data_IF_466721129084
#
_entry.id   IF_466721129084
#
_cell.length_a   1.000
_cell.length_b   1.000
_cell.length_c   1.000
_cell.angle_alpha   90.00
_cell.angle_beta   90.00
_cell.angle_gamma   90.00
#
_symmetry.space_group_name_H-M   'P 1'
#
loop_
_entity.id
_entity.type
_entity.pdbx_description
1 polymer ?
#
# COMPACT_ATOMS: atom_id res chain seq x y z
N UNK A 1 -22.94 -21.87 -30.63
CA UNK A 1 -21.91 -21.01 -31.84
C UNK A 1 -21.82 -19.77 -30.48
N UNK A 2 -20.53 -19.93 -30.15
CA UNK A 2 -19.52 -19.72 -29.35
C UNK A 2 -19.67 -18.05 -28.99
N UNK A 3 -20.16 -17.46 -28.03
CA UNK A 3 -20.21 -15.78 -27.95
C UNK A 3 -19.01 -15.48 -28.21
N UNK A 4 -18.64 -14.83 -29.18
CA UNK A 4 -17.23 -14.07 -29.63
C UNK A 4 -16.83 -12.72 -28.92
N UNK A 5 -18.31 -12.21 -28.40
CA UNK A 5 -18.26 -11.26 -26.94
C UNK A 5 -16.79 -11.59 -26.02
N UNK A 6 -16.50 -10.50 -26.15
CA UNK A 6 -15.07 -10.22 -24.90
C UNK A 6 -16.01 -9.89 -23.78
N UNK A 7 -15.51 -10.93 -22.58
CA UNK A 7 -16.34 -11.01 -21.24
C UNK A 7 -15.90 -9.87 -20.74
N UNK A 8 -16.59 -8.71 -20.07
CA UNK A 8 -16.30 -7.84 -19.09
C UNK A 8 -15.10 -7.88 -17.68
N UNK A 9 -15.13 -9.24 -17.24
CA UNK A 9 -14.57 -9.64 -15.94
C UNK A 9 -14.01 -10.96 -16.40
N UNK A 10 -12.18 -10.89 -16.51
CA UNK A 10 -11.88 -12.08 -16.18
C UNK A 10 -11.02 -12.47 -14.70
N UNK A 11 -11.94 -13.14 -13.79
CA UNK A 11 -11.48 -13.55 -12.69
C UNK A 11 -10.32 -14.79 -13.17
N UNK A 12 -9.38 -14.48 -12.10
CA UNK A 12 -8.14 -15.88 -12.59
C UNK A 12 -7.66 -16.25 -11.14
N UNK A 13 -7.47 -17.48 -11.50
CA UNK A 13 -6.83 -18.34 -9.93
C UNK A 13 -5.73 -18.86 -10.31
N UNK A 14 -5.03 -19.00 -9.67
CA UNK A 14 -3.75 -19.53 -9.95
C UNK A 14 -3.84 -20.48 -8.96
N UNK A 15 -3.68 -21.99 -9.09
CA UNK A 15 -3.82 -23.03 -7.81
C UNK A 15 -2.58 -24.34 -8.06
N UNK A 16 -2.11 -23.78 -6.99
CA UNK A 16 -1.42 -25.27 -7.45
C UNK A 16 -2.00 -26.54 -6.16
N UNK A 17 -3.19 -26.20 -5.24
CA UNK A 17 -3.80 -27.37 -4.64
C UNK A 17 -5.14 -26.80 -4.81
N UNK A 18 -5.83 -27.57 -5.38
CA UNK A 18 -7.20 -27.03 -6.47
C UNK A 18 -8.42 -28.52 -5.45
N UNK A 19 -8.09 -28.22 -3.92
CA UNK A 19 -9.10 -28.82 -3.25
C UNK A 19 -10.76 -27.63 -2.70
N UNK A 20 -10.50 -26.46 -3.05
CA UNK A 20 -11.38 -26.03 -2.82
C UNK A 20 -12.11 -25.42 -4.17
N UNK A 21 -11.20 -25.51 -5.31
CA UNK A 21 -11.86 -24.95 -6.68
C UNK A 21 -13.63 -24.99 -7.18
N UNK A 22 -14.00 -26.53 -6.44
CA UNK A 22 -15.53 -26.56 -6.53
C UNK A 22 -15.97 -25.84 -5.65
N UNK A 23 -15.71 -25.04 -5.01
CA UNK A 23 -16.75 -24.27 -4.05
C UNK A 23 -16.18 -22.60 -4.65
N UNK A 24 -15.03 -22.50 -5.46
CA UNK A 24 -15.03 -20.99 -6.32
C UNK A 24 -16.10 -21.34 -7.29
N UNK A 25 -15.87 -22.23 -8.10
CA UNK A 25 -16.53 -22.28 -9.45
C UNK A 25 -18.28 -22.40 -8.48
N UNK A 26 -18.66 -22.71 -7.47
CA UNK A 26 -20.27 -22.66 -6.92
C UNK A 26 -20.27 -21.20 -7.01
N UNK A 27 -19.58 -20.39 -6.32
CA UNK A 27 -19.65 -19.15 -5.68
C UNK A 27 -19.68 -18.16 -7.24
N UNK A 28 -19.45 -18.61 -8.40
CA UNK A 28 -18.99 -17.80 -9.53
C UNK A 28 -19.90 -18.09 -10.45
N UNK A 29 -20.27 -19.38 -10.60
CA UNK A 29 -22.07 -19.32 -11.22
C UNK A 29 -23.47 -18.65 -10.55
N UNK A 30 -23.03 -18.73 -8.65
CA UNK A 30 -23.98 -18.01 -8.29
C UNK A 30 -23.80 -16.47 -8.20
N UNK A 31 -23.25 -15.59 -9.30
CA UNK A 31 -22.89 -14.49 -9.34
C UNK A 31 -24.25 -13.81 -10.26
N UNK A 32 -24.50 -12.76 -9.76
CA UNK A 32 -26.02 -11.96 -10.31
C UNK A 32 -25.58 -11.59 -11.36
N UNK A 33 -24.76 -10.89 -12.28
CA UNK A 33 -23.77 -10.80 -12.63
C UNK A 33 -23.22 -12.17 -13.86
N UNK A 34 -23.72 -12.18 -15.33
CA UNK A 34 -23.16 -13.05 -15.60
C UNK A 34 -22.09 -13.38 -16.50
N UNK A 35 -21.91 -12.29 -16.72
CA UNK A 35 -20.82 -11.87 -18.02
C UNK A 35 -19.15 -11.61 -17.51
N UNK A 36 -18.38 -12.80 -17.32
CA UNK A 36 -17.86 -13.28 -16.30
C UNK A 36 -16.79 -14.64 -17.08
N UNK A 37 -15.73 -14.94 -17.23
CA UNK A 37 -14.97 -15.89 -17.51
C UNK A 37 -14.27 -16.28 -16.65
N UNK A 38 -13.70 -17.49 -16.06
CA UNK A 38 -12.97 -17.71 -15.15
C UNK A 38 -11.53 -18.73 -15.91
N UNK A 39 -10.54 -18.22 -15.33
CA UNK A 39 -9.24 -18.50 -15.69
C UNK A 39 -8.48 -19.29 -14.46
N UNK A 40 -8.54 -20.78 -14.46
CA UNK A 40 -7.52 -21.56 -13.72
C UNK A 40 -6.64 -21.76 -14.42
N UNK A 41 -5.63 -21.35 -13.60
CA UNK A 41 -4.09 -21.59 -13.98
C UNK A 41 -3.41 -23.18 -12.85
N UNK A 42 -3.22 -23.99 -13.17
CA UNK A 42 -2.78 -25.59 -12.49
C UNK A 42 -1.39 -25.23 -12.73
N UNK A 43 -0.47 -25.17 -11.47
CA UNK A 43 0.58 -25.57 -11.70
C UNK A 43 1.28 -26.15 -10.46
N UNK A 44 2.62 -26.66 -10.23
CA UNK A 44 3.50 -27.55 -9.43
C UNK A 44 2.70 -29.23 -9.73
N UNK A 45 2.04 -29.52 -10.55
CA UNK A 45 0.99 -30.82 -11.12
C UNK A 45 0.30 -31.13 -10.39
N UNK A 46 -0.60 -29.54 -10.03
CA UNK A 46 -1.90 -30.03 -9.49
C UNK A 46 -2.94 -30.42 -10.87
N UNK A 47 -3.70 -30.63 -10.61
CA UNK A 47 -5.02 -31.19 -11.88
C UNK A 47 -6.07 -31.41 -10.97
N UNK A 48 -7.62 -30.48 -11.63
CA UNK A 48 -8.74 -30.19 -11.88
C UNK A 48 -8.92 -30.10 -12.92
N UNK A 49 -10.69 -30.34 -13.29
CA UNK A 49 -11.44 -29.85 -14.08
C UNK A 49 -13.10 -29.51 -13.34
N UNK A 50 -13.70 -29.05 -13.64
CA UNK A 50 -15.51 -29.03 -13.06
C UNK A 50 -15.69 -30.56 -13.61
N UNK A 51 -16.28 -30.62 -12.71
CA UNK A 51 -17.58 -31.53 -12.89
C UNK A 51 -18.48 -31.81 -13.91
N UNK A 52 -18.95 -30.42 -13.83
CA UNK A 52 -20.04 -30.19 -15.12
C UNK A 52 -19.40 -28.98 -15.65
N UNK A 53 -19.31 -29.16 -17.59
CA UNK A 53 -18.62 -28.39 -18.19
C UNK A 53 -19.54 -26.98 -18.38
N UNK A 54 -18.65 -25.78 -18.19
CA UNK A 54 -19.06 -24.25 -18.11
C UNK A 54 -18.16 -23.56 -19.06
N UNK A 55 -18.44 -23.20 -20.47
CA UNK A 55 -18.14 -22.56 -21.45
C UNK A 55 -17.31 -21.49 -21.00
N UNK A 56 -17.80 -20.54 -19.51
CA UNK A 56 -16.77 -19.26 -19.41
C UNK A 56 -15.48 -19.81 -18.45
N UNK A 57 -15.36 -21.24 -17.76
CA UNK A 57 -14.26 -21.73 -17.34
C UNK A 57 -13.21 -22.37 -18.20
N UNK A 58 -12.06 -21.67 -18.42
CA UNK A 58 -11.05 -22.16 -18.50
C UNK A 58 -10.23 -22.72 -17.75
N UNK A 59 -9.32 -23.99 -17.80
CA UNK A 59 -8.38 -24.25 -17.20
C UNK A 59 -6.82 -24.74 -18.33
N UNK A 60 -6.15 -24.00 -17.77
CA UNK A 60 -4.65 -24.31 -18.23
C UNK A 60 -3.68 -25.08 -17.41
N UNK A 61 -3.05 -26.09 -17.72
CA UNK A 61 -1.65 -26.35 -17.19
C UNK A 61 -0.79 -25.99 -17.23
N UNK A 62 -0.16 -25.44 -16.72
CA UNK A 62 1.57 -25.04 -16.82
C UNK A 62 2.12 -25.33 -15.50
N UNK A 63 2.67 -27.11 -15.35
CA UNK A 63 3.70 -27.09 -14.51
C UNK A 63 5.34 -26.47 -14.91
N UNK A 64 5.61 -25.46 -16.30
CA UNK A 64 6.57 -25.16 -16.08
C UNK A 64 6.50 -23.89 -15.68
N UNK A 65 5.60 -23.19 -14.74
CA UNK A 65 5.06 -22.19 -14.02
C UNK A 65 5.31 -21.74 -12.20
N UNK A 66 6.74 -21.63 -11.64
CA UNK A 66 6.75 -21.17 -10.43
C UNK A 66 6.67 -20.35 -9.98
N UNK A 67 6.44 -20.17 -8.56
CA UNK A 67 5.97 -18.88 -7.90
C UNK A 67 4.81 -18.29 -8.20
N UNK A 68 4.46 -17.54 -7.18
CA UNK A 68 3.28 -17.10 -7.53
C UNK A 68 3.14 -15.68 -8.22
N UNK A 69 4.00 -14.83 -8.38
CA UNK A 69 3.74 -14.16 -9.14
C UNK A 69 4.25 -13.99 -10.52
N UNK A 70 4.79 -15.19 -11.59
CA UNK A 70 4.55 -15.74 -12.51
C UNK A 70 3.58 -16.80 -13.06
N UNK A 71 2.95 -16.99 -11.84
CA UNK A 71 1.63 -18.04 -12.33
C UNK A 71 0.45 -16.61 -11.89
N UNK A 72 0.10 -16.15 -11.24
CA UNK A 72 -0.82 -15.11 -11.91
C UNK A 72 -0.64 -13.92 -12.70
N UNK A 73 0.82 -13.68 -13.11
CA UNK A 73 0.95 -13.39 -14.71
C UNK A 73 0.78 -14.16 -15.38
N UNK A 74 0.96 -15.11 -15.72
CA UNK A 74 0.43 -15.68 -16.43
C UNK A 74 -1.04 -16.07 -16.85
N UNK A 75 -2.06 -16.14 -15.48
CA UNK A 75 -3.02 -16.58 -15.69
C UNK A 75 -3.81 -15.21 -16.39
N UNK A 76 -3.74 -14.03 -16.10
CA UNK A 76 -3.59 -12.48 -16.66
C UNK A 76 -3.37 -12.28 -17.83
N UNK A 77 -2.57 -12.73 -18.64
CA UNK A 77 -2.01 -13.20 -20.14
C UNK A 77 -3.06 -13.80 -20.47
N UNK A 78 -3.64 -14.86 -20.08
CA UNK A 78 -4.51 -15.48 -20.49
C UNK A 78 -6.41 -14.83 -20.58
N UNK A 79 -6.76 -14.40 -19.72
CA UNK A 79 -7.59 -12.90 -19.68
C UNK A 79 -8.31 -12.02 -21.08
N UNK A 80 -8.97 -12.19 -21.12
CA UNK A 80 -10.11 -11.52 -22.38
C UNK A 80 -10.92 -10.24 -21.71
N UNK A 81 -11.09 -10.30 -20.41
CA UNK A 81 -12.06 -9.50 -19.97
C UNK A 81 -11.55 -7.93 -19.77
N UNK A 82 -12.69 -6.81 -19.65
CA UNK A 82 -11.84 -5.48 -19.23
C UNK A 82 -11.27 -5.15 -18.27
N UNK A 83 -11.70 -6.11 -17.04
CA UNK A 83 -11.21 -6.11 -15.80
C UNK A 83 -11.50 -7.52 -15.08
N UNK A 84 -10.00 -7.22 -14.53
CA UNK A 84 -9.42 -8.57 -13.70
C UNK A 84 -9.76 -8.43 -12.66
N UNK A 85 -10.17 -9.71 -11.98
CA UNK A 85 -10.62 -10.14 -11.18
C UNK A 85 -9.55 -11.39 -9.89
N UNK A 86 -9.43 -10.97 -9.00
CA UNK A 86 -8.37 -11.56 -8.03
C UNK A 86 -9.12 -12.74 -7.17
N UNK A 87 -9.45 -13.87 -7.69
CA UNK A 87 -10.11 -14.87 -6.16
C UNK A 87 -9.17 -16.05 -5.97
N UNK A 88 -8.22 -15.84 -5.08
CA UNK A 88 -7.59 -17.02 -4.51
C UNK A 88 -8.34 -17.91 -4.75
N UNK A 89 -7.48 -19.92 -4.73
CA UNK A 89 -8.16 -21.04 -5.19
C UNK A 89 -8.50 -21.62 -3.75
N UNK A 90 -8.83 -21.07 -2.77
CA UNK A 90 -9.65 -21.15 -1.27
C UNK A 90 -10.38 -20.00 -0.74
N UNK A 91 -11.03 -19.20 -1.84
CA UNK A 91 -11.27 -18.24 -1.00
C UNK A 91 -13.18 -18.43 -1.77
N UNK A 92 -14.09 -17.63 -1.34
CA UNK A 92 -14.97 -17.75 -1.84
C UNK A 92 -15.82 -16.26 -2.41
N UNK A 93 -16.61 -15.72 -3.12
CA UNK A 93 -16.78 -14.40 -3.85
C UNK A 93 -18.56 -14.47 -2.90
N UNK A 94 -19.08 -13.50 -2.30
CA UNK A 94 -19.98 -13.05 -2.23
C UNK A 94 -21.13 -13.06 -3.64
N UNK A 95 -22.62 -13.44 -3.81
CA UNK A 95 -23.26 -12.79 -4.92
C UNK A 95 -23.54 -12.36 -5.53
N UNK A 96 -23.35 -11.27 -4.62
CA UNK A 96 -23.53 -9.12 -5.46
C UNK A 96 -22.35 -8.98 -6.25
N UNK A 97 -20.82 -9.83 -5.68
CA UNK A 97 -19.27 -9.43 -5.89
C UNK A 97 -19.30 -8.59 -7.39
N UNK A 98 -19.42 -8.96 -8.24
CA UNK A 98 -19.40 -8.85 -9.66
C UNK A 98 -20.27 -7.92 -10.20
N UNK A 99 -21.79 -7.64 -9.88
CA UNK A 99 -22.31 -6.91 -9.83
C UNK A 99 -22.12 -5.68 -9.91
N UNK A 100 -21.55 -6.04 -8.04
CA UNK A 100 -20.94 -4.11 -7.52
C UNK A 100 -20.19 -4.04 -7.77
N UNK A 101 -19.01 -4.62 -8.50
CA UNK A 101 -17.52 -4.49 -9.14
C UNK A 101 -18.22 -3.63 -10.33
N UNK A 102 -18.90 -4.27 -10.86
CA UNK A 102 -19.49 -3.20 -12.30
C UNK A 102 -20.16 -2.06 -12.41
N UNK A 103 -21.52 -2.05 -11.11
CA UNK A 103 -21.82 -0.37 -10.63
C UNK A 103 -20.53 0.15 -10.97
N UNK A 104 -19.71 -0.12 -9.57
CA UNK A 104 -18.69 0.86 -9.42
C UNK A 104 -17.57 0.90 -9.93
N UNK A 105 -16.90 0.52 -11.05
CA UNK A 105 -16.42 0.48 -12.13
C UNK A 105 -17.32 2.03 -13.77
N UNK A 106 -18.39 1.78 -13.39
CA UNK A 106 -19.26 2.52 -14.24
C UNK A 106 -19.58 3.81 -13.84
N UNK A 107 -19.25 4.24 -12.26
CA UNK A 107 -19.83 5.07 -11.69
C UNK A 107 -18.59 5.80 -10.96
N UNK A 108 -17.71 5.08 -11.20
CA UNK A 108 -15.87 5.85 -11.50
C UNK A 108 -15.44 4.98 -12.52
N UNK A 109 -15.17 5.85 -13.83
CA UNK A 109 -14.32 5.87 -14.93
C UNK A 109 -13.51 5.79 -14.71
N UNK A 110 -12.45 6.93 -13.79
CA UNK A 110 -11.18 7.04 -13.34
C UNK A 110 -10.66 6.32 -12.20
N UNK A 111 -11.50 5.34 -11.80
CA UNK A 111 -11.05 4.29 -10.72
C UNK A 111 -9.90 2.98 -11.56
N UNK A 112 -8.90 2.62 -11.58
CA UNK A 112 -8.07 1.94 -11.91
C UNK A 112 -8.07 0.64 -10.81
N UNK A 113 -8.25 0.83 -9.92
CA UNK A 113 -8.22 -0.35 -8.76
C UNK A 113 -9.55 -0.23 -7.99
N UNK A 114 -10.51 -1.54 -8.08
CA UNK A 114 -11.88 -1.62 -6.98
C UNK A 114 -11.61 -2.50 -5.96
N UNK A 115 -12.11 -2.17 -4.36
CA UNK A 115 -11.66 -3.22 -3.55
C UNK A 115 -12.92 -3.25 -2.52
N UNK A 116 -12.88 -3.81 -2.06
CA UNK A 116 -14.28 -4.06 -0.74
C UNK A 116 -13.40 -4.66 0.59
N UNK A 117 -14.47 -4.15 1.40
CA UNK A 117 -14.46 -5.24 2.90
C UNK A 117 -14.39 -6.71 2.52
N UNK A 118 -13.52 -7.29 3.72
CA UNK A 118 -13.36 -9.12 3.66
C UNK A 118 -13.63 -9.32 4.95
N UNK A 119 -14.45 -10.84 4.86
CA UNK A 119 -14.92 -11.33 6.07
C UNK A 119 -13.97 -12.73 6.41
N UNK A 120 -13.44 -12.93 6.97
CA UNK A 120 -12.99 -14.54 7.53
C UNK A 120 -13.59 -15.69 7.59
N UNK A 121 -13.61 -16.81 6.89
CA UNK A 121 -14.19 -17.83 7.13
C UNK A 121 -13.00 -19.25 7.59
N UNK A 122 -13.62 -19.82 8.19
CA UNK A 122 -13.42 -21.15 8.63
C UNK A 122 -12.53 -22.08 7.38
N UNK A 123 -11.82 -23.35 7.33
CA UNK A 123 -11.86 -24.31 6.50
C UNK A 123 -13.07 -24.76 6.36
N UNK A 124 -14.21 -25.03 6.88
CA UNK A 124 -15.61 -25.63 6.65
C UNK A 124 -16.43 -24.61 6.40
N UNK A 125 -15.92 -23.54 5.91
CA UNK A 125 -17.09 -22.27 5.20
C UNK A 125 -17.89 -21.53 6.52
N UNK A 126 -17.29 -21.64 7.95
CA UNK A 126 -17.82 -20.86 9.10
C UNK A 126 -17.17 -19.60 9.66
N UNK A 127 -18.15 -18.93 10.06
CA UNK A 127 -17.63 -17.72 10.73
C UNK A 127 -16.25 -17.93 11.28
N UNK A 128 -15.30 -17.09 11.30
CA UNK A 128 -13.94 -17.24 11.65
C UNK A 128 -13.81 -15.88 12.48
N UNK A 129 -13.31 -15.93 14.28
CA UNK A 129 -13.49 -14.91 15.04
C UNK A 129 -11.95 -14.08 15.03
N UNK A 130 -11.11 -14.63 14.53
CA UNK A 130 -9.64 -14.19 14.51
C UNK A 130 -9.67 -12.68 13.70
N UNK A 131 -8.82 -12.01 14.60
CA UNK A 131 -8.57 -10.96 14.60
C UNK A 131 -7.19 -9.97 14.24
N UNK A 132 -6.67 -9.56 13.41
CA UNK A 132 -5.50 -8.19 13.42
C UNK A 132 -5.53 -7.48 14.88
N UNK A 133 -3.97 -6.95 15.18
CA UNK A 133 -4.01 -6.20 16.16
C UNK A 133 -5.25 -4.81 15.64
N UNK A 134 -5.89 -4.54 16.54
CA UNK A 134 -6.51 -3.43 16.57
C UNK A 134 -5.60 -1.80 17.12
N UNK A 135 -4.44 -2.26 17.52
CA UNK A 135 -4.02 -1.12 17.99
C UNK A 135 -2.96 -0.52 16.53
N UNK A 136 -3.12 -1.38 15.82
CA UNK A 136 -2.65 -1.30 14.40
C UNK A 136 -3.48 -0.95 13.31
N UNK A 137 -4.70 -0.24 13.90
CA UNK A 137 -5.73 0.22 13.51
C UNK A 137 -6.74 -0.46 12.74
N UNK A 138 -7.30 -2.08 12.60
CA UNK A 138 -8.00 -2.74 11.94
C UNK A 138 -9.41 -2.60 12.75
N UNK A 139 -10.37 -2.47 11.95
CA UNK A 139 -11.42 -2.46 12.71
C UNK A 139 -12.66 -3.30 12.10
N UNK A 140 -13.35 -3.95 12.96
CA UNK A 140 -14.20 -4.90 12.19
C UNK A 140 -15.95 -4.82 13.11
N UNK A 141 -16.87 -5.41 11.99
CA UNK A 141 -18.13 -5.30 12.18
C UNK A 141 -18.88 -6.82 11.75
N UNK A 142 -20.42 -7.03 12.54
CA UNK A 142 -20.84 -8.15 12.02
C UNK A 142 -21.64 -7.91 10.86
N UNK A 143 -21.44 -8.71 9.88
CA UNK A 143 -22.06 -8.38 8.53
C UNK A 143 -23.26 -9.63 8.34
N UNK A 144 -24.08 -9.45 7.43
CA UNK A 144 -24.67 -10.68 6.71
C UNK A 144 -24.37 -11.09 5.15
N UNK A 145 -23.40 -11.98 4.82
CA UNK A 145 -23.20 -12.12 3.79
C UNK A 145 -23.93 -13.35 3.10
N UNK A 146 -25.32 -12.95 2.09
CA UNK A 146 -25.56 -14.51 1.42
C UNK A 146 -26.33 -15.25 2.38
N UNK A 147 -27.27 -14.78 3.62
CA UNK A 147 -27.34 -15.41 4.46
C UNK A 147 -26.57 -16.31 5.69
N UNK A 148 -25.55 -15.78 5.64
CA UNK A 148 -24.41 -16.10 6.36
C UNK A 148 -23.72 -14.70 7.88
N UNK A 149 -24.15 -15.26 8.82
CA UNK A 149 -23.68 -14.14 9.90
C UNK A 149 -22.03 -14.45 9.81
N UNK A 150 -21.34 -13.19 9.45
CA UNK A 150 -19.96 -13.23 9.52
C UNK A 150 -19.56 -12.04 10.48
N UNK A 151 -17.81 -11.97 10.74
CA UNK A 151 -16.94 -10.98 11.15
C UNK A 151 -16.17 -10.31 10.35
N UNK A 152 -16.57 -9.13 9.26
CA UNK A 152 -16.10 -8.84 8.26
C UNK A 152 -14.79 -7.54 8.87
N UNK A 153 -13.75 -7.41 8.03
CA UNK A 153 -12.23 -6.63 8.52
C UNK A 153 -12.82 -5.14 7.27
N UNK A 154 -13.05 -4.19 8.20
CA UNK A 154 -13.16 -2.90 7.46
C UNK A 154 -11.58 -2.67 6.80
N UNK A 155 -11.54 -2.33 5.54
CA UNK A 155 -10.75 -2.31 4.45
C UNK A 155 -9.91 -0.71 5.03
N UNK A 156 -8.60 -1.07 5.03
CA UNK A 156 -8.17 0.62 5.21
C UNK A 156 -8.20 1.41 4.12
N UNK A 157 -8.06 2.56 4.13
CA UNK A 157 -8.08 3.75 2.60
C UNK A 157 -6.56 3.21 2.14
N UNK A 158 -6.91 3.20 0.54
CA UNK A 158 -5.21 3.41 -0.04
C UNK A 158 -4.29 4.53 0.41
N UNK A 159 -3.80 4.73 1.54
CA UNK A 159 -2.85 5.86 1.51
C UNK A 159 -1.40 5.32 0.95
N UNK A 160 -0.81 6.13 0.88
CA UNK A 160 0.52 6.39 0.66
C UNK A 160 1.63 4.88 1.83
N UNK A 161 1.18 5.14 2.93
CA UNK A 161 1.71 4.34 3.49
C UNK A 161 0.85 2.92 3.81
N UNK A 162 -0.10 2.84 3.99
CA UNK A 162 -0.81 1.70 3.70
C UNK A 162 -0.89 0.63 2.66
N UNK A 163 -0.77 1.27 1.37
CA UNK A 163 -0.37 0.91 0.08
C UNK A 163 0.80 0.06 0.20
N UNK A 164 1.62 1.10 0.99
CA UNK A 164 3.28 0.55 1.03
C UNK A 164 4.09 -0.04 1.62
N UNK A 165 3.40 -0.01 2.75
CA UNK A 165 3.75 -0.47 3.96
C UNK A 165 2.67 -2.33 4.67
N UNK A 166 1.02 -1.79 4.71
CA UNK A 166 0.33 -2.74 5.11
C UNK A 166 0.00 -3.94 3.94
N UNK A 167 0.37 -5.13 3.99
CA UNK A 167 0.23 -6.21 3.25
C UNK A 167 -1.34 -7.14 2.80
N UNK A 168 -2.13 -6.18 3.59
CA UNK A 168 -3.70 -6.52 3.83
C UNK A 168 -4.49 -5.46 3.22
N UNK A 169 -3.50 -4.01 3.12
CA UNK A 169 -4.37 -2.82 2.45
C UNK A 169 -3.76 -2.10 0.91
N UNK A 170 -5.41 -2.02 0.23
CA UNK A 170 -6.61 -2.79 0.67
C UNK A 170 -6.64 -4.29 0.29
N UNK A 171 -7.69 -4.72 0.96
CA UNK A 171 -8.33 -6.19 1.26
C UNK A 171 -8.95 -6.55 -0.07
N UNK A 172 -9.08 -8.05 -0.03
CA UNK A 172 -9.81 -8.43 -1.42
C UNK A 172 -11.27 -8.03 -1.34
N UNK A 173 -11.84 -8.03 -1.98
CA UNK A 173 -12.08 -8.03 -3.20
C UNK A 173 -10.98 -7.35 -3.97
N UNK A 174 -9.83 -7.77 -4.85
CA UNK A 174 -9.67 -6.94 -5.91
C UNK A 174 -9.64 -7.32 -7.15
N UNK A 175 -10.11 -6.39 -7.78
CA UNK A 175 -10.33 -5.78 -9.48
C UNK A 175 -9.47 -4.60 -9.79
N UNK A 176 -9.07 -4.49 -11.55
CA UNK A 176 -8.39 -3.84 -11.43
C UNK A 176 -8.53 -3.86 -13.18
N UNK A 177 -8.33 -2.36 -13.64
CA UNK A 177 -8.47 -2.62 -15.44
C UNK A 177 -7.42 -2.93 -15.99
N UNK A 178 -7.81 -3.94 -16.76
CA UNK A 178 -6.83 -4.64 -17.69
C UNK A 178 -5.86 -4.11 -18.33
N UNK A 179 -6.35 -2.73 -19.17
CA UNK A 179 -5.23 -1.98 -19.81
C UNK A 179 -4.08 -0.92 -19.20
N UNK A 180 -4.86 -1.22 -18.10
CA UNK A 180 -3.68 -0.08 -16.47
C UNK A 180 -2.87 -1.18 -15.84
N UNK A 181 -3.05 -2.33 -15.74
CA UNK A 181 -2.43 -3.74 -15.19
C UNK A 181 -1.17 -4.00 -16.09
N UNK A 182 -1.58 -3.97 -17.85
CA UNK A 182 -0.95 -3.97 -18.36
C UNK A 182 0.58 -3.00 -18.72
N UNK A 183 -0.01 -1.70 -18.62
CA UNK A 183 0.43 -0.49 -18.60
C UNK A 183 1.74 -0.26 -17.84
N UNK A 184 1.57 -0.89 -16.46
CA UNK A 184 1.75 -0.87 -15.11
C UNK A 184 3.09 -1.74 -15.22
N UNK A 185 3.17 -2.90 -16.12
CA UNK A 185 3.82 -3.89 -16.44
C UNK A 185 3.26 -5.04 -16.08
N UNK A 186 2.09 -5.27 -15.19
CA UNK A 186 1.39 -6.41 -15.00
C UNK A 186 2.44 -6.90 -13.45
N UNK A 187 2.11 -8.17 -13.28
CA UNK A 187 2.61 -8.78 -11.71
C UNK A 187 3.82 -9.23 -12.50
N UNK A 188 4.89 -9.18 -11.43
CA UNK A 188 6.74 -9.40 -11.19
C UNK A 188 6.15 -11.30 -11.13
N UNK A 189 6.79 -11.13 -12.48
CA UNK A 189 6.91 -13.20 -12.12
C UNK A 189 7.85 -13.24 -11.08
N UNK A 190 9.20 -12.59 -11.04
CA UNK A 190 10.59 -12.95 -9.95
C UNK A 190 9.78 -13.25 -8.47
N UNK A 191 8.90 -12.23 -8.82
CA UNK A 191 7.90 -12.73 -6.82
C UNK A 191 7.76 -13.98 -6.32
N UNK A 192 8.16 -14.16 -5.01
CA UNK A 192 7.61 -15.38 -4.36
C UNK A 192 6.59 -14.71 -3.20
N UNK A 193 6.43 -13.89 -3.24
CA UNK A 193 5.90 -13.23 -1.89
C UNK A 193 5.30 -12.01 -2.24
N UNK A 194 4.23 -11.13 -1.67
CA UNK A 194 3.68 -9.65 -1.88
C UNK A 194 3.91 -9.47 -3.35
N UNK A 195 3.65 -10.02 -4.33
CA UNK A 195 3.08 -9.84 -6.01
C UNK A 195 2.10 -9.05 -6.02
N UNK A 196 1.26 -8.71 -4.82
CA UNK A 196 -0.13 -8.09 -4.86
C UNK A 196 0.28 -6.88 -4.26
N UNK A 197 1.16 -6.82 -3.05
CA UNK A 197 1.40 -5.71 -2.67
C UNK A 197 2.24 -4.54 -3.69
N UNK A 198 3.51 -5.18 -4.82
CA UNK A 198 4.00 -4.59 -5.52
C UNK A 198 3.31 -4.13 -6.55
N UNK A 199 2.30 -5.01 -7.24
CA UNK A 199 1.40 -4.46 -8.28
C UNK A 199 0.47 -3.48 -8.02
N UNK A 200 0.17 -3.21 -6.41
CA UNK A 200 -1.11 -2.31 -5.62
C UNK A 200 -0.07 -1.43 -6.09
N UNK A 201 1.30 -1.00 -5.28
CA UNK A 201 1.88 0.02 -5.42
C UNK A 201 2.21 0.71 -6.68
N UNK A 202 2.12 0.02 -7.47
CA UNK A 202 2.45 0.52 -9.35
C UNK A 202 0.60 0.86 -9.76
N UNK A 203 -0.35 0.33 -9.71
CA UNK A 203 -1.39 0.59 -9.41
C UNK A 203 -2.01 2.09 -9.20
N UNK A 204 -1.33 2.02 -7.81
CA UNK A 204 -1.89 2.94 -7.12
C UNK A 204 -1.17 4.74 -7.54
N UNK A 205 0.28 4.35 -8.11
CA UNK A 205 0.64 5.71 -9.32
C UNK A 205 0.22 5.74 -10.25
N UNK A 206 -0.69 4.66 -11.02
CA UNK A 206 -1.15 4.77 -12.21
C UNK A 206 -2.88 5.77 -11.81
N UNK A 207 -3.40 5.90 -10.85
CA UNK A 207 -5.12 6.06 -10.91
C UNK A 207 -5.53 6.15 -9.50
N UNK A 208 -6.83 6.30 -8.84
CA UNK A 208 -7.70 6.30 -7.92
C UNK A 208 -7.94 4.71 -7.53
N UNK A 209 -8.08 4.49 -6.63
CA UNK A 209 -8.43 3.02 -5.63
C UNK A 209 -10.10 3.69 -5.09
N UNK A 210 -11.13 2.83 -5.87
CA UNK A 210 -12.12 3.24 -5.12
C UNK A 210 -12.81 2.24 -4.49
N UNK A 211 -13.19 2.02 -2.96
CA UNK A 211 -13.92 1.43 -2.31
C UNK A 211 -15.25 0.97 -2.72
N UNK A 212 -15.86 -0.33 -2.00
CA UNK A 212 -16.69 -0.60 -1.86
C UNK A 212 -16.91 -0.70 -0.45
N UNK A 213 -17.89 0.04 0.52
CA UNK A 213 -17.70 -0.80 1.79
C UNK A 213 -19.03 -1.78 1.95
N UNK A 214 -18.73 -2.99 1.65
CA UNK A 214 -19.10 -3.96 1.51
C UNK A 214 -18.52 -5.33 1.92
N UNK A 215 -18.89 -6.03 2.22
CA UNK A 215 -18.23 -7.27 2.25
C UNK A 215 -18.47 -8.38 0.70
N UNK A 216 -17.14 -8.61 -0.11
CA UNK A 216 -17.43 -9.38 -0.98
C UNK A 216 -16.83 -10.28 -1.47
N UNK A 217 -16.13 -10.51 -0.53
CA UNK A 217 -14.78 -11.73 -0.36
C UNK A 217 -14.96 -12.15 0.78
N UNK A 218 -14.69 -13.73 0.79
CA UNK A 218 -14.57 -14.32 2.39
C UNK A 218 -13.39 -15.22 1.95
N UNK A 219 -12.46 -15.02 2.66
CA UNK A 219 -10.98 -15.41 2.77
C UNK A 219 -11.23 -16.77 3.67
N UNK A 220 -10.74 -17.65 3.27
CA UNK A 220 -10.61 -19.17 3.95
C UNK A 220 -9.37 -18.91 5.36
N UNK A 221 -9.42 -19.36 6.25
CA UNK A 221 -8.42 -19.64 7.02
C UNK A 221 -8.22 -21.16 7.55
N UNK A 222 -7.23 -21.69 7.08
CA UNK A 222 -6.21 -23.18 7.49
C UNK A 222 -5.09 -23.32 7.40
N UNK A 223 -4.73 -24.15 8.53
CA UNK A 223 -3.38 -24.37 8.86
C UNK A 223 -2.27 -24.31 7.64
N UNK A 224 -2.71 -24.17 6.14
CA UNK A 224 -1.85 -24.56 4.92
C UNK A 224 -1.59 -23.12 4.32
N UNK A 225 -2.62 -21.81 5.10
CA UNK A 225 -2.65 -20.21 4.70
C UNK A 225 -0.63 -20.05 4.55
N UNK A 226 -0.20 -19.07 3.50
CA UNK A 226 1.10 -19.21 3.13
C UNK A 226 1.95 -18.26 4.55
N UNK A 227 1.28 -17.35 4.88
CA UNK A 227 0.92 -17.03 6.27
C UNK A 227 1.62 -17.54 7.25
N UNK A 228 0.94 -18.43 7.61
CA UNK A 228 1.65 -19.63 8.50
C UNK A 228 2.16 -20.29 8.84
N UNK A 229 3.44 -20.46 7.97
CA UNK A 229 4.32 -20.65 7.75
C UNK A 229 5.58 -19.98 8.34
N UNK A 230 6.46 -19.68 9.48
CA UNK A 230 7.22 -19.03 9.67
C UNK A 230 8.23 -18.20 9.56
N UNK A 231 9.26 -19.42 8.05
CA UNK A 231 9.95 -18.58 7.36
C UNK A 231 9.23 -18.30 6.36
N UNK A 232 8.58 -18.06 5.33
CA UNK A 232 7.58 -17.77 4.77
C UNK A 232 7.26 -15.91 5.29
N UNK A 233 6.62 -16.33 6.52
CA UNK A 233 6.45 -15.27 7.50
C UNK A 233 7.53 -14.05 7.94
N UNK A 234 8.60 -14.56 8.00
CA UNK A 234 9.61 -13.85 8.35
C UNK A 234 10.45 -13.05 6.90
N UNK A 235 10.28 -13.73 5.75
CA UNK A 235 10.62 -13.32 4.27
C UNK A 235 9.39 -12.34 4.14
N UNK A 236 8.19 -12.11 4.25
CA UNK A 236 7.52 -11.32 3.94
C UNK A 236 7.99 -10.23 4.41
N UNK A 237 7.85 -9.88 5.93
CA UNK A 237 8.42 -8.90 6.70
C UNK A 237 9.44 -8.14 5.92
N UNK A 238 10.50 -8.55 5.98
CA UNK A 238 11.72 -8.25 5.46
C UNK A 238 11.12 -7.74 3.92
N UNK A 239 10.95 -8.54 3.16
CA UNK A 239 10.31 -8.06 1.74
C UNK A 239 9.41 -6.76 2.00
N UNK A 240 8.27 -6.87 2.63
CA UNK A 240 7.82 -5.41 3.31
C UNK A 240 8.64 -4.52 3.48
N UNK A 241 9.62 -4.04 3.98
CA UNK A 241 10.19 -2.97 4.30
C UNK A 241 11.24 -2.82 2.88
N UNK A 242 11.39 -3.89 2.33
CA UNK A 242 12.21 -3.54 0.82
C UNK A 242 11.52 -2.57 0.10
N UNK A 243 9.86 -3.03 -0.32
CA UNK A 243 9.06 -2.63 -0.99
C UNK A 243 8.79 -0.97 -0.26
N UNK A 244 8.42 -0.72 0.96
CA UNK A 244 8.10 -0.11 1.41
C UNK A 244 9.19 1.63 1.00
N UNK A 245 10.53 0.96 0.64
CA UNK A 245 11.84 2.00 1.17
C UNK A 245 11.72 1.95 -0.39
N UNK A 246 11.49 0.51 -1.66
CA UNK A 246 11.64 1.13 -3.14
C UNK A 246 10.28 2.41 -3.55
N UNK A 247 9.02 2.09 -2.56
CA UNK A 247 7.58 3.07 -3.30
C UNK A 247 7.64 4.20 -2.39
N UNK A 248 7.37 4.12 -1.45
CA UNK A 248 6.95 5.27 -0.63
C UNK A 248 7.05 6.72 -0.70
N UNK A 249 8.10 7.19 -1.59
CA UNK A 249 8.29 8.34 -2.14
C UNK A 249 7.27 8.36 -3.42
N UNK A 250 7.88 7.72 -4.66
CA UNK A 250 6.64 7.81 -5.45
C UNK A 250 4.75 7.55 -5.11
N UNK A 251 4.40 6.78 -4.59
CA UNK A 251 3.30 6.37 -4.18
C UNK A 251 3.16 8.01 -3.06
N UNK A 252 3.66 9.03 -2.18
CA UNK A 252 3.30 9.69 -2.09
C UNK A 252 3.32 11.02 -2.46
N UNK A 253 4.57 11.18 -3.82
CA UNK A 253 3.93 11.94 -4.83
C UNK A 253 2.56 12.19 -5.61
N UNK A 254 2.82 10.44 -6.03
CA UNK A 254 1.26 10.55 -7.09
C UNK A 254 0.29 11.26 -6.25
N UNK A 255 -0.30 10.52 -4.68
CA UNK A 255 -0.87 11.01 -3.83
C UNK A 255 -1.20 12.46 -4.41
N UNK A 256 0.09 13.27 -3.66
CA UNK A 256 0.00 14.65 -3.50
C UNK A 256 -0.65 15.29 -4.93
N UNK A 257 0.11 14.85 -6.02
CA UNK A 257 -0.37 15.33 -7.33
C UNK A 257 -2.30 15.14 -8.09
N UNK A 258 -2.58 13.69 -7.46
CA UNK A 258 -3.81 13.75 -7.27
C UNK A 258 -5.09 14.55 -6.79
N UNK A 259 -4.30 14.93 -5.25
CA UNK A 259 -5.28 15.81 -4.52
C UNK A 259 -4.91 17.26 -4.53
N UNK A 260 -3.92 17.51 -5.86
CA UNK A 260 -3.70 18.93 -6.22
C UNK A 260 -2.92 19.91 -5.43
N UNK A 261 -2.05 18.95 -4.68
CA UNK A 261 -1.46 19.58 -3.10
C UNK A 261 0.24 19.70 -3.82
N UNK A 262 1.16 20.68 -3.54
CA UNK A 262 2.60 20.97 -3.11
C UNK A 262 3.31 19.36 -3.12
N UNK A 263 4.23 19.44 -3.33
CA UNK A 263 5.39 18.33 -3.11
C UNK A 263 6.76 19.63 -3.20
N UNK A 264 6.96 19.53 -1.86
CA UNK A 264 8.78 20.04 -1.47
C UNK A 264 9.49 19.41 -1.52
N UNK A 265 10.89 20.25 -2.08
CA UNK A 265 11.93 19.60 -1.64
C UNK A 265 12.68 20.53 -1.14
N UNK A 266 13.25 20.66 0.40
CA UNK A 266 13.76 21.24 1.12
C UNK A 266 15.21 20.88 1.18
N UNK A 267 15.73 22.01 1.19
CA UNK A 267 17.93 22.10 0.49
C UNK A 267 17.83 21.93 -0.62
N UNK A 268 16.75 22.40 -1.95
CA UNK A 268 17.03 21.99 -2.93
C UNK A 268 18.34 22.40 -3.66
N UNK A 269 19.11 23.08 -3.02
CA UNK A 269 20.32 24.04 -3.92
C UNK A 269 20.35 24.18 -5.37
N UNK A 270 20.90 23.18 -5.87
CA UNK A 270 21.58 22.63 -7.78
C UNK A 270 20.27 22.19 -8.05
N UNK A 271 20.09 21.13 -7.36
CA UNK A 271 19.32 19.62 -7.95
C UNK A 271 17.97 19.54 -7.17
N UNK A 272 16.85 19.21 -7.42
CA UNK A 272 15.41 18.81 -6.93
C UNK A 272 14.89 17.53 -7.57
N UNK A 273 14.25 16.37 -7.27
CA UNK A 273 13.32 15.29 -7.98
C UNK A 273 12.51 15.94 -9.01
N UNK A 274 12.01 15.34 -10.31
CA UNK A 274 11.15 15.95 -10.87
C UNK A 274 9.99 16.07 -9.77
N UNK A 275 8.69 16.60 -10.32
CA UNK A 275 7.13 17.01 -9.39
C UNK A 275 7.70 17.68 -8.27
N UNK A 276 8.80 17.92 -8.62
CA UNK A 276 8.88 18.39 -6.46
C UNK A 276 9.21 20.62 -6.69
N UNK A 277 8.85 20.96 -5.83
CA UNK A 277 9.04 22.74 -5.65
C UNK A 277 10.46 22.62 -4.82
N UNK A 278 11.40 23.12 -5.39
CA UNK A 278 12.52 23.29 -4.49
C UNK A 278 12.61 24.62 -3.67
N UNK A 279 12.86 24.30 -2.53
CA UNK A 279 12.90 25.29 -1.56
C UNK A 279 14.29 25.56 -0.81
N UNK A 280 15.05 27.04 -0.79
CA UNK A 280 16.32 26.95 -0.40
C UNK A 280 16.22 28.46 0.47
N UNK A 281 17.51 28.67 1.26
CA UNK A 281 17.41 29.95 1.57
C UNK A 281 18.64 31.04 0.81
N UNK A 282 19.28 30.03 -0.19
CA UNK A 282 20.13 31.44 -1.23
C UNK A 282 19.08 30.59 -2.67
N UNK A 283 19.26 31.22 -3.45
CA UNK A 283 18.59 30.86 -5.41
C UNK A 283 19.86 30.09 -5.41
N UNK A 284 19.24 29.38 -6.41
CA UNK A 284 19.84 28.37 -7.15
C UNK A 284 19.29 27.74 -8.28
N UNK A 285 19.92 26.89 -9.20
CA UNK A 285 19.29 26.09 -10.17
C UNK A 285 17.59 24.93 -9.61
N UNK A 286 17.78 24.10 -8.53
CA UNK A 286 17.21 23.68 -8.05
C UNK A 286 16.03 24.40 -7.28
N UNK A 287 15.87 25.84 -7.25
CA UNK A 287 15.26 26.58 -5.95
C UNK A 287 13.83 27.51 -7.04
N UNK A 288 13.00 27.17 -6.53
CA UNK A 288 11.41 27.78 -6.65
C UNK A 288 11.11 28.74 -5.77
N UNK A 289 11.36 28.32 -4.73
CA UNK A 289 11.05 29.30 -3.61
C UNK A 289 12.53 29.47 -3.14
N UNK A 290 12.65 31.09 -2.68
CA UNK A 290 13.83 31.41 -1.97
C UNK A 290 13.61 31.91 -0.62
N UNK A 291 13.45 31.17 0.86
CA UNK A 291 13.07 31.05 2.19
C UNK A 291 13.79 30.49 3.02
N UNK A 292 14.20 31.23 3.99
CA UNK A 292 14.41 31.07 5.23
C UNK A 292 13.83 30.24 6.72
N UNK A 293 14.10 28.66 6.43
CA UNK A 293 13.20 27.76 7.53
C UNK A 293 14.26 28.35 8.78
N UNK A 294 13.57 28.26 10.13
CA UNK A 294 11.84 27.87 10.08
C UNK A 294 11.12 29.37 10.14
N UNK A 295 11.48 30.08 9.19
CA UNK A 295 10.35 31.11 8.60
C UNK A 295 9.20 30.64 8.21
N UNK A 296 8.39 31.54 8.24
CA UNK A 296 6.71 30.67 7.52
C UNK A 296 7.19 30.91 6.15
N UNK A 297 6.65 29.72 5.47
CA UNK A 297 6.89 30.02 3.59
C UNK A 297 5.43 30.67 3.86
N UNK A 298 4.97 31.48 2.78
CA UNK A 298 4.05 32.01 1.60
C UNK A 298 3.19 30.69 1.57
N UNK A 299 2.81 29.60 1.66
CA UNK A 299 2.03 28.90 1.40
C UNK A 299 0.74 29.13 2.45
N UNK A 300 -0.60 27.84 2.13
CA UNK A 300 -1.72 28.07 2.43
C UNK A 300 -1.49 27.12 3.69
N UNK A 301 -1.91 27.00 4.56
CA UNK A 301 -1.80 26.00 5.63
C UNK A 301 -2.94 24.66 4.96
N UNK A 302 -2.17 23.13 5.30
CA UNK A 302 -2.66 22.17 4.48
C UNK A 302 -2.21 22.04 3.07
N UNK A 303 -1.70 22.96 2.47
CA UNK A 303 -1.52 23.01 1.01
C UNK A 303 -0.64 21.55 0.36
N UNK A 304 0.61 21.28 1.31
CA UNK A 304 1.29 20.72 0.81
C UNK A 304 1.07 19.11 1.08
N UNK A 305 1.12 17.92 0.25
CA UNK A 305 0.79 16.68 0.48
C UNK A 305 2.17 15.65 0.71
N UNK A 306 3.57 16.28 0.07
CA UNK A 306 4.69 15.96 0.35
C UNK A 306 5.61 16.68 0.34
N UNK A 307 6.30 16.40 1.83
CA UNK A 307 7.69 17.18 2.12
C UNK A 307 9.09 16.18 2.08
N UNK A 308 9.88 16.89 1.52
CA UNK A 308 11.42 15.95 1.45
C UNK A 308 12.18 16.39 1.70
N UNK A 309 13.05 15.76 2.70
CA UNK A 309 14.20 16.84 3.80
C UNK A 309 15.00 15.84 3.61
N UNK A 310 16.22 15.70 2.76
CA UNK A 310 17.14 14.76 2.74
C UNK A 310 18.57 15.68 3.25
N UNK A 311 19.47 15.52 4.23
CA UNK A 311 20.18 16.30 4.46
C UNK A 311 20.00 17.46 4.95
N UNK A 312 18.97 17.76 5.69
CA UNK A 312 18.47 19.15 5.55
C UNK A 312 18.18 19.86 7.04
N UNK A 313 17.64 18.75 7.88
CA UNK A 313 17.44 19.50 9.12
C UNK A 313 18.13 19.52 9.78
N UNK A 314 19.71 19.29 9.74
CA UNK A 314 20.99 19.16 10.64
C UNK A 314 21.55 20.44 10.48
N UNK A 315 20.78 21.43 9.29
CA UNK A 315 21.54 22.57 9.23
C UNK A 315 20.25 23.71 9.54
N UNK A 316 19.36 23.11 10.24
CA UNK A 316 18.24 24.44 10.82
C UNK A 316 18.42 24.33 12.55
N UNK A 317 18.68 25.81 13.14
CA UNK A 317 19.19 25.77 14.75
C UNK A 317 17.55 25.23 15.43
N UNK A 318 16.47 25.69 15.21
CA UNK A 318 15.42 25.62 15.66
C UNK A 318 14.53 24.56 15.26
N UNK A 319 14.86 23.42 15.93
CA UNK A 319 14.20 22.11 15.86
C UNK A 319 12.58 22.17 15.52
N UNK A 320 12.01 22.46 17.14
CA UNK A 320 10.65 22.40 16.89
C UNK A 320 9.76 23.93 16.79
N UNK A 321 10.50 25.19 15.91
CA UNK A 321 9.80 26.12 15.29
C UNK A 321 9.77 25.16 13.73
N UNK A 322 10.45 24.51 13.09
CA UNK A 322 10.62 23.89 12.05
C UNK A 322 9.75 22.79 12.10
N UNK A 323 9.90 21.61 12.71
CA UNK A 323 8.84 20.88 12.50
C UNK A 323 7.15 21.21 12.68
N UNK A 324 6.93 22.43 13.75
CA UNK A 324 5.52 22.77 13.27
C UNK A 324 5.29 23.64 12.27
N UNK A 325 6.17 24.28 11.36
CA UNK A 325 6.25 24.91 10.13
C UNK A 325 5.78 23.83 9.44
N UNK A 326 6.58 22.77 8.91
CA UNK A 326 6.61 21.79 8.16
C UNK A 326 5.25 20.88 8.22
N UNK A 327 4.58 21.04 9.53
CA UNK A 327 3.44 20.18 10.16
C UNK A 327 2.23 20.86 9.76
N UNK A 328 2.76 22.77 9.80
CA UNK A 328 1.26 23.70 9.38
C UNK A 328 1.34 23.40 7.95
N UNK A 329 2.17 23.31 7.39
CA UNK A 329 1.93 23.12 5.63
C UNK A 329 1.76 21.85 5.17
N UNK A 330 1.70 20.80 5.59
CA UNK A 330 1.15 19.28 5.31
C UNK A 330 -0.04 19.46 5.33
N UNK A 331 -1.03 18.86 4.31
CA UNK A 331 -2.26 18.33 4.47
C UNK A 331 -2.76 17.17 5.58
N UNK A 332 -3.87 16.92 5.72
CA UNK A 332 -3.95 15.86 6.49
C UNK A 332 -3.61 14.45 5.65
N UNK A 333 -2.83 14.27 6.63
CA UNK A 333 -2.28 12.45 5.95
C UNK A 333 -1.20 12.60 4.60
N UNK A 334 -1.08 14.14 4.61
CA UNK A 334 0.44 14.28 4.11
C UNK A 334 1.42 13.71 4.69
N UNK A 335 3.05 13.56 4.10
CA UNK A 335 4.19 12.73 4.30
C UNK A 335 5.15 13.81 4.19
N UNK A 336 6.23 13.85 5.93
CA UNK A 336 7.10 14.68 5.86
C UNK A 336 8.70 12.75 5.69
N UNK A 337 9.04 12.79 4.65
CA UNK A 337 9.80 11.78 4.16
C UNK A 337 11.71 12.52 4.48
N UNK A 338 12.31 12.08 5.67
CA UNK A 338 13.42 12.78 5.95
C UNK A 338 14.70 11.87 5.84
N UNK A 339 15.97 12.38 5.75
CA UNK A 339 16.65 11.46 5.93
C UNK A 339 18.41 12.57 6.34
N UNK A 340 18.50 12.57 7.43
CA UNK A 340 19.79 13.03 7.82
C UNK A 340 21.07 12.47 8.95
N UNK A 341 22.20 12.92 8.73
CA UNK A 341 22.98 12.44 9.86
C UNK A 341 22.89 11.69 11.05
N UNK A 342 22.87 10.58 11.58
CA UNK A 342 22.63 10.05 12.91
C UNK A 342 23.46 10.47 14.17
N UNK A 343 22.76 11.38 15.36
CA UNK A 343 23.86 11.48 16.17
C UNK A 343 24.48 10.33 17.22
N UNK A 344 24.03 8.94 16.43
CA UNK A 344 24.35 7.88 17.15
C UNK A 344 25.89 7.27 16.39
N UNK A 345 26.24 7.86 15.56
CA UNK A 345 27.62 8.43 13.99
C UNK A 345 28.11 9.58 14.04
N UNK A 346 29.44 9.26 13.74
CA UNK A 346 30.21 10.72 13.70
C UNK A 346 29.94 11.76 12.46
N UNK A 347 28.97 11.00 11.84
CA UNK A 347 28.87 11.90 10.34
C UNK A 347 28.07 12.88 11.11
N UNK A 348 27.30 12.88 12.14
CA UNK A 348 26.41 14.44 12.14
C UNK A 348 27.68 15.30 12.93
N UNK A 349 28.89 14.86 13.39
CA UNK A 349 29.70 16.15 13.75
C UNK A 349 31.18 16.45 12.80
N UNK A 350 31.03 16.02 11.75
CA UNK A 350 32.14 15.76 10.66
C UNK A 350 31.98 17.44 9.74
N UNK A 351 30.57 17.86 9.97
CA UNK A 351 30.31 19.19 8.94
C UNK A 351 30.80 20.22 9.98
N UNK A 352 31.18 21.03 9.88
CA UNK A 352 31.24 22.51 10.54
C UNK A 352 29.55 23.39 10.67
N UNK A 353 28.71 23.27 9.46
CA UNK A 353 27.56 23.75 8.88
C UNK A 353 25.88 22.91 10.16
N UNK A 354 26.98 21.87 10.18
CA UNK A 354 25.61 21.09 11.28
C UNK A 354 25.34 21.55 12.87
N UNK A 355 24.62 22.19 12.85
CA UNK A 355 24.06 22.87 13.96
C UNK A 355 23.11 22.33 14.83
N UNK A 356 21.76 21.16 14.19
CA UNK A 356 21.52 20.14 15.09
C UNK A 356 21.42 18.57 14.69
N UNK A 357 21.18 18.17 16.20
CA UNK A 357 21.71 16.83 16.07
C UNK A 357 20.47 15.72 16.23
N UNK A 358 20.40 14.96 15.60
CA UNK A 358 19.07 13.88 15.14
C UNK A 358 19.67 12.64 15.32
N UNK A 359 18.62 11.52 16.04
CA UNK A 359 18.79 10.08 16.39
C UNK A 359 16.63 9.69 16.45
N UNK A 360 16.64 8.77 16.57
CA UNK A 360 15.15 8.40 16.84
C UNK A 360 14.71 8.59 17.45
N UNK A 361 15.31 8.79 18.68
CA UNK A 361 14.62 9.26 20.17
C UNK A 361 14.35 10.87 19.89
N UNK A 362 14.82 11.37 18.97
CA UNK A 362 14.56 13.09 18.41
C UNK A 362 13.12 12.95 18.09
N UNK A 363 12.40 12.16 17.04
CA UNK A 363 11.07 12.11 17.13
C UNK A 363 10.10 11.51 17.40
N UNK A 364 10.62 11.27 18.95
CA UNK A 364 9.42 10.08 20.23
C UNK A 364 8.37 11.83 19.79
N UNK A 365 9.27 12.85 20.67
CA UNK A 365 8.11 14.17 21.06
C UNK A 365 7.49 14.72 19.82
N UNK A 366 7.70 14.26 18.59
CA UNK A 366 6.51 14.29 17.69
C UNK A 366 5.72 13.52 17.17
N UNK A 367 5.79 12.20 17.54
CA UNK A 367 5.19 11.28 17.44
C UNK A 367 4.59 10.51 18.68
N UNK A 368 4.25 10.33 19.77
CA UNK A 368 4.05 10.05 21.07
C UNK A 368 3.35 11.11 21.93
N UNK A 369 2.63 11.38 22.38
CA UNK A 369 1.68 11.87 23.31
C UNK A 369 2.80 12.09 24.62
N UNK A 370 3.15 11.12 24.87
CA UNK A 370 3.41 10.86 26.42
C UNK A 370 4.91 12.11 26.63
N UNK A 371 5.76 11.73 25.27
CA UNK A 371 6.95 12.94 25.30
C UNK A 371 6.23 13.93 24.68
N UNK A 372 5.65 14.10 23.98
CA UNK A 372 5.01 16.14 23.92
C UNK A 372 4.88 16.80 25.35
N UNK A 373 4.38 16.21 26.22
CA UNK A 373 3.98 16.47 26.96
C UNK A 373 5.05 18.15 28.07
N UNK A 374 6.65 16.73 27.83
CA UNK A 374 7.58 17.82 28.12
C UNK A 374 7.88 19.27 27.48
N UNK A 375 7.47 18.94 25.86
CA UNK A 375 7.77 20.22 25.19
C UNK A 375 6.47 20.94 24.83
N UNK A 376 5.72 22.03 25.57
CA UNK A 376 4.15 22.50 25.09
C UNK A 376 4.70 23.31 23.95
N UNK A 377 5.55 23.66 23.45
CA UNK A 377 5.56 24.71 22.29
C UNK A 377 5.36 23.68 20.50
N UNK A 378 5.71 22.20 20.63
CA UNK A 378 5.49 20.74 19.68
C UNK A 378 3.63 21.19 19.24
N UNK A 379 3.65 21.67 18.13
CA UNK A 379 2.12 21.30 17.99
C UNK A 379 1.94 20.46 16.21
N UNK A 380 3.07 19.95 16.47
CA UNK A 380 2.97 18.59 15.39
C UNK A 380 2.86 17.45 15.87
N UNK A 381 1.91 16.83 14.84
CA UNK A 381 1.48 15.45 15.54
C UNK A 381 1.63 14.73 14.38
N UNK A 382 2.34 13.76 14.68
CA UNK A 382 2.99 12.80 13.49
C UNK A 382 2.13 10.96 13.92
N UNK A 383 2.34 10.16 12.91
CA UNK A 383 2.26 8.77 13.06
C UNK A 383 3.21 8.35 12.22
N UNK A 384 4.23 7.39 12.97
CA UNK A 384 5.49 6.88 12.54
C UNK A 384 4.69 6.21 11.29
N UNK A 385 5.26 6.75 10.03
CA UNK A 385 5.56 5.28 8.75
C UNK A 385 6.82 4.56 9.05
N UNK A 386 7.95 5.09 8.92
CA UNK A 386 8.80 4.61 8.91
C UNK A 386 9.87 5.70 10.13
N UNK A 387 10.74 4.75 10.82
CA UNK A 387 11.73 5.48 11.68
C UNK A 387 12.66 4.46 12.38
N UNK A 388 14.20 4.75 11.82
CA UNK A 388 15.16 3.75 11.48
C UNK A 388 16.67 4.14 11.13
N UNK A 389 17.43 3.97 12.27
CA UNK A 389 18.76 4.47 11.83
C UNK A 389 19.22 2.84 10.82
N UNK A 390 20.37 3.45 9.86
CA UNK A 390 20.98 2.93 9.66
C UNK A 390 22.49 2.85 8.72
N UNK A 391 23.15 2.07 7.86
CA UNK A 391 24.18 2.68 7.21
C UNK A 391 23.90 2.49 5.54
N UNK A 392 23.78 3.70 4.89
CA UNK A 392 23.25 3.53 3.27
C UNK A 392 24.71 2.71 2.62
N UNK A 393 25.60 2.04 2.87
CA UNK A 393 26.85 1.62 2.73
C UNK A 393 27.60 1.16 2.97
N UNK A 394 28.12 0.15 2.55
CA UNK A 394 29.36 -0.65 3.66
C UNK A 394 30.55 0.63 4.15
N UNK A 395 30.84 1.70 3.19
CA UNK A 395 32.23 2.88 3.36
C UNK A 395 31.27 3.47 4.46
N UNK A 396 29.69 3.66 4.87
CA UNK A 396 29.17 4.70 5.64
C UNK A 396 29.29 3.21 6.75
N UNK A 397 29.17 2.34 6.51
CA UNK A 397 29.16 1.48 8.25
C UNK A 397 30.69 1.23 8.59
N UNK A 398 31.75 1.26 8.07
CA UNK A 398 33.02 0.74 7.74
C UNK A 398 33.73 2.91 8.78
N UNK A 399 33.12 3.74 8.65
CA UNK A 399 33.40 4.74 8.90
C UNK A 399 32.81 5.69 10.52
N UNK A 400 32.11 4.55 10.50
CA UNK A 400 31.00 4.91 11.56
C UNK A 400 30.05 6.29 10.92
N UNK A 401 29.53 6.32 9.61
CA UNK A 401 28.39 7.29 9.43
C UNK A 401 27.03 7.12 8.88
N UNK A 402 26.27 6.49 10.50
CA UNK A 402 24.86 6.49 10.61
C UNK A 402 24.47 7.48 10.09
N UNK A 403 22.89 7.59 9.39
CA UNK A 403 21.48 8.14 8.90
C UNK A 403 20.50 7.71 9.81
N UNK A 404 19.50 8.93 10.12
CA UNK A 404 18.51 8.60 10.90
C UNK A 404 17.28 8.61 9.80
N UNK A 405 16.34 7.71 9.14
CA UNK A 405 15.62 7.84 8.58
C UNK A 405 14.36 8.01 9.43
N UNK A 406 13.32 9.34 9.10
CA UNK A 406 12.07 9.20 9.76
C UNK A 406 11.29 9.38 9.02
N UNK A 407 10.21 8.89 8.00
CA UNK A 407 9.15 9.16 7.56
C UNK A 407 7.77 9.51 8.15
N UNK A 408 6.95 10.59 8.35
CA UNK A 408 6.26 10.97 9.18
C UNK A 408 5.06 11.35 8.38
N UNK A 409 3.82 10.76 8.89
CA UNK A 409 2.14 11.05 8.07
C UNK A 409 1.67 12.06 9.23
N UNK A 410 1.36 12.94 8.50
CA UNK A 410 0.46 14.39 9.48
C UNK A 410 -0.90 14.42 9.78
N UNK A 411 -0.99 14.00 11.40
CA UNK A 411 -2.21 13.41 11.65
C UNK A 411 -2.83 14.63 12.09
N UNK A 412 -4.05 14.86 11.43
CA UNK A 412 -5.15 16.06 11.44
C UNK A 412 -6.56 15.93 10.89
N UNK A 413 -7.15 16.61 11.44
CA UNK A 413 -8.67 16.24 11.17
C UNK A 413 -8.97 15.81 9.95
N UNK A 414 -9.43 14.84 9.37
CA UNK A 414 -10.11 14.46 7.80
C UNK A 414 -9.05 13.50 7.41
N UNK A 415 -8.04 13.47 8.37
CA UNK A 415 -6.79 12.58 7.88
C UNK A 415 -7.22 10.93 7.72
N UNK A 416 -7.49 10.08 6.72
CA UNK A 416 -7.30 8.87 6.55
C UNK A 416 -6.74 7.84 7.37
N UNK A 417 -7.31 6.92 8.22
CA UNK A 417 -6.78 6.12 9.06
C UNK A 417 -5.25 5.63 8.78
N UNK A 418 -4.29 5.62 8.82
CA UNK A 418 -3.03 4.53 8.59
C UNK A 418 -2.72 3.17 9.36
N UNK A 419 -2.72 2.43 8.66
CA UNK A 419 -1.81 1.16 9.67
C UNK A 419 -0.69 1.12 10.59
N UNK A 420 -0.79 0.67 11.59
CA UNK A 420 0.23 0.88 12.59
C UNK A 420 -0.25 1.78 13.70
N UNK A 421 1.15 1.52 14.63
CA UNK A 421 0.18 2.50 15.95
C UNK A 421 -0.02 3.45 16.33
N UNK A 422 -0.80 4.56 16.66
CA UNK A 422 -1.53 5.64 16.59
C UNK A 422 -0.84 6.15 18.16
N UNK A 423 0.27 7.09 18.62
CA UNK A 423 0.25 7.43 19.71
C UNK A 423 0.05 8.78 19.81
N UNK A 424 -0.24 9.73 19.32
CA UNK A 424 -0.66 11.20 19.04
C UNK A 424 -2.67 11.46 19.03
#
# INVERSE_FOLDING_TARGET
>A
MTSTATPRFSVFTPSHRPRFLDECLTTLQAQTCSDWEWIVLLNNGARWRPEFPDERVRVEIADDVHGVGAAKRRACELARGEILVELDHDDLLAKACLAELAEAFDANPEAVFVYSNTAQITQDGGRDESRFNKEHGWQYEDVSVDGRRLLQALSMAPTPHNVSYIWYAPNHVRAFRKDVYEKVGGYDATRTVLDDQDLMCRLFQAGDFHHIPRCLYLQRIHPANTQRDPEINAHIQRETVALYDKYIEANALAWTQRHGLFALDLGAAHRKPPGYLGVDQYPGEGVDIVATLPGKLDLPDGSVGLLRAVDFLEHVPAKVPLINELYRLLAPGGMLLTMTPSSDGRGAYQDPTHVSFYNENSFWYYTDNQYRTFVPEIQARFQNSRLVTYYPTDWHSRNNISYVVANLIAVKEGAARCGGPLKV
#
